data_IF_334136293950
#
_entry.id   IF_334136293950
#
_cell.length_a   1.000
_cell.length_b   1.000
_cell.length_c   1.000
_cell.angle_alpha   90.00
_cell.angle_beta   90.00
_cell.angle_gamma   90.00
#
_symmetry.space_group_name_H-M   'P 1'
#
loop_
_entity.id
_entity.type
_entity.pdbx_description
1 polymer ?
#
# COMPACT_ATOMS: atom_id res chain seq x y z
N UNK A 1 46.52 56.74 2.49
CA UNK A 1 45.16 55.96 3.00
C UNK A 1 44.51 54.80 1.60
N UNK A 2 45.00 53.57 2.11
CA UNK A 2 43.90 52.37 1.17
C UNK A 2 42.79 52.20 1.22
N UNK A 3 42.50 52.44 0.66
CA UNK A 3 40.73 51.61 1.17
C UNK A 3 41.20 50.13 0.83
N UNK A 4 40.99 49.27 1.59
CA UNK A 4 40.46 47.73 1.78
C UNK A 4 39.02 47.88 1.12
N UNK A 5 38.17 46.92 -0.52
CA UNK A 5 37.03 46.76 -0.68
C UNK A 5 37.18 45.35 -0.22
N UNK A 6 36.06 45.15 0.61
CA UNK A 6 35.81 43.85 1.13
C UNK A 6 34.55 43.39 0.01
N UNK A 7 35.20 42.69 -0.88
CA UNK A 7 34.10 41.80 -1.37
C UNK A 7 33.37 40.66 -0.56
N UNK A 8 32.06 41.21 -0.69
CA UNK A 8 31.01 39.83 0.76
C UNK A 8 30.36 39.12 -0.46
N UNK A 9 30.89 37.59 -0.72
CA UNK A 9 30.59 36.82 -1.40
C UNK A 9 29.36 36.13 -0.85
N UNK A 10 27.84 36.44 -1.23
CA UNK A 10 27.01 36.07 -1.05
C UNK A 10 26.95 34.56 -1.98
N UNK A 11 26.94 33.51 -0.96
CA UNK A 11 26.39 32.42 -1.18
C UNK A 11 24.98 32.45 -1.05
N UNK A 12 24.45 32.66 -2.56
CA UNK A 12 22.83 31.84 -2.64
C UNK A 12 23.01 30.24 -2.42
N UNK A 13 21.96 29.92 -1.28
CA UNK A 13 21.03 28.52 -1.15
C UNK A 13 20.49 27.92 -2.23
N UNK A 14 21.63 27.19 -3.02
CA UNK A 14 21.02 26.19 -4.35
C UNK A 14 19.71 25.09 -3.91
N UNK A 15 18.72 26.11 -3.86
CA UNK A 15 17.62 24.89 -3.69
C UNK A 15 17.45 23.28 -4.61
N UNK A 16 17.78 22.99 -3.59
CA UNK A 16 17.69 21.13 -3.76
C UNK A 16 16.35 21.23 -4.44
N UNK A 17 15.90 21.27 -5.73
CA UNK A 17 14.67 20.54 -6.20
C UNK A 17 14.10 19.27 -5.76
N UNK A 18 13.58 19.73 -4.65
CA UNK A 18 12.77 18.22 -4.33
C UNK A 18 12.26 17.65 -5.82
N UNK A 19 13.03 16.30 -6.17
CA UNK A 19 12.23 15.61 -6.97
C UNK A 19 10.69 15.14 -7.43
N UNK A 20 10.13 15.28 -8.68
CA UNK A 20 9.22 15.11 -8.63
C UNK A 20 8.76 13.70 -8.14
N UNK A 21 7.35 13.79 -7.24
CA UNK A 21 6.88 12.79 -6.77
C UNK A 21 6.77 11.42 -7.90
N UNK A 22 6.36 9.99 -7.64
CA UNK A 22 6.09 9.13 -8.28
C UNK A 22 4.87 9.52 -8.88
N UNK A 23 4.80 8.97 -9.67
CA UNK A 23 3.42 9.29 -10.75
C UNK A 23 3.47 7.97 -11.46
N UNK A 24 3.98 6.80 -11.78
CA UNK A 24 3.65 5.89 -12.27
C UNK A 24 4.40 4.79 -11.39
N UNK A 25 4.13 3.29 -11.14
CA UNK A 25 5.31 1.99 -10.57
C UNK A 25 4.69 1.13 -11.12
N UNK A 26 5.44 -0.09 -11.69
CA UNK A 26 5.22 -1.26 -12.00
C UNK A 26 6.38 -2.02 -11.45
N UNK A 27 6.24 -3.72 -11.16
CA UNK A 27 7.08 -4.49 -10.81
C UNK A 27 7.86 -5.40 -12.07
N UNK A 28 8.93 -5.39 -11.53
CA UNK A 28 9.70 -6.19 -12.91
C UNK A 28 10.74 -7.29 -12.24
N UNK A 29 11.83 -8.42 -13.06
CA UNK A 29 12.11 -8.90 -12.65
C UNK A 29 11.55 -10.08 -11.72
N UNK A 30 10.23 -11.13 -12.80
CA UNK A 30 10.17 -12.50 -12.45
C UNK A 30 11.00 -13.35 -11.99
N UNK A 31 10.85 -13.83 -10.14
CA UNK A 31 11.78 -14.94 -9.72
C UNK A 31 10.50 -16.15 -8.99
N UNK A 32 11.42 -16.86 -9.18
CA UNK A 32 11.06 -18.10 -8.59
C UNK A 32 11.98 -18.70 -6.77
N UNK A 33 12.37 -17.81 -6.35
CA UNK A 33 12.93 -17.90 -5.45
C UNK A 33 11.98 -17.92 -4.17
N UNK A 34 10.65 -17.71 -3.58
CA UNK A 34 9.76 -17.86 -2.68
C UNK A 34 8.74 -18.43 -3.49
N UNK A 35 8.79 -19.87 -3.41
CA UNK A 35 7.57 -20.42 -4.08
C UNK A 35 6.12 -20.70 -2.96
N UNK A 36 5.80 -19.66 -2.84
CA UNK A 36 4.35 -19.24 -1.99
C UNK A 36 3.33 -19.52 -2.65
N UNK A 37 3.61 -19.38 -3.97
CA UNK A 37 2.39 -19.54 -4.84
C UNK A 37 0.79 -19.28 -4.34
N UNK A 38 0.81 -18.17 -3.82
CA UNK A 38 -0.23 -17.78 -3.46
C UNK A 38 -1.06 -17.17 -4.39
N UNK A 39 -0.98 -16.59 -5.53
CA UNK A 39 -1.80 -15.95 -6.81
C UNK A 39 -1.46 -16.85 -8.07
N UNK A 40 -1.84 -18.30 -7.86
CA UNK A 40 -1.71 -18.89 -8.70
C UNK A 40 -0.47 -19.28 -9.28
N UNK A 41 -0.62 -18.45 -10.85
CA UNK A 41 0.81 -19.07 -11.72
C UNK A 41 1.37 -17.51 -11.88
N UNK A 42 1.08 -16.31 -10.94
CA UNK A 42 1.90 -15.58 -10.77
C UNK A 42 2.91 -15.70 -9.71
N UNK A 43 4.11 -15.26 -10.62
CA UNK A 43 5.54 -15.31 -10.40
C UNK A 43 6.03 -14.19 -9.67
N UNK A 44 6.64 -14.33 -8.61
CA UNK A 44 7.06 -12.88 -7.19
C UNK A 44 8.04 -12.04 -7.96
N UNK A 45 8.04 -10.66 -7.75
CA UNK A 45 8.70 -10.07 -8.25
C UNK A 45 10.20 -9.61 -7.00
N UNK A 46 11.08 -8.81 -8.20
CA UNK A 46 12.24 -8.45 -6.83
C UNK A 46 12.85 -6.90 -7.85
N UNK A 47 11.99 -6.32 -8.89
CA UNK A 47 12.12 -4.77 -8.83
C UNK A 47 10.87 -4.30 -8.49
N UNK A 48 11.50 -2.56 -8.14
CA UNK A 48 10.20 -1.89 -8.47
C UNK A 48 10.93 -0.53 -8.82
N UNK A 49 9.91 -0.60 -10.45
CA UNK A 49 10.17 0.92 -11.45
C UNK A 49 9.21 1.45 -11.07
N UNK A 50 9.32 3.14 -10.91
CA UNK A 50 8.82 4.11 -10.67
C UNK A 50 8.80 5.44 -11.91
N UNK A 51 8.41 6.10 -12.39
CA UNK A 51 8.48 6.80 -13.19
C UNK A 51 7.74 8.22 -11.97
N UNK A 52 9.18 8.61 -12.57
CA UNK A 52 8.22 10.09 -11.45
C UNK A 52 7.59 11.03 -12.44
N UNK A 53 6.81 12.17 -12.24
CA UNK A 53 6.49 13.21 -12.44
C UNK A 53 7.05 14.23 -13.67
N UNK A 54 8.53 14.27 -13.79
CA UNK A 54 9.25 14.22 -14.98
C UNK A 54 9.91 13.07 -15.90
N UNK A 55 8.91 12.50 -15.76
CA UNK A 55 9.53 10.96 -16.69
C UNK A 55 10.18 10.91 -16.19
N UNK A 56 10.56 10.84 -15.34
CA UNK A 56 12.49 9.92 -14.90
C UNK A 56 12.43 8.55 -14.69
N UNK A 57 12.84 7.24 -15.14
CA UNK A 57 12.35 6.24 -14.39
C UNK A 57 13.69 5.86 -13.30
N UNK A 58 13.28 5.49 -12.41
CA UNK A 58 13.87 5.28 -11.18
C UNK A 58 13.65 3.50 -11.00
N UNK A 59 14.89 2.70 -10.08
CA UNK A 59 14.28 1.08 -10.42
C UNK A 59 15.51 1.01 -8.35
N UNK A 60 14.37 0.13 -7.86
CA UNK A 60 14.71 -0.66 -6.82
C UNK A 60 15.03 -2.44 -6.98
N UNK A 61 16.13 -3.05 -6.76
CA UNK A 61 16.16 -4.35 -6.46
C UNK A 61 15.76 -5.31 -5.18
N UNK A 62 15.06 -5.57 -4.86
CA UNK A 62 15.31 -6.19 -3.60
C UNK A 62 16.59 -7.39 -3.27
N UNK A 63 17.52 -7.51 -2.57
CA UNK A 63 18.24 -8.75 -2.51
C UNK A 63 17.78 -10.70 -1.38
N UNK A 64 17.06 -9.90 -0.73
CA UNK A 64 16.43 -10.84 0.22
C UNK A 64 15.08 -11.47 0.21
N UNK A 65 14.44 -10.40 -0.28
CA UNK A 65 12.68 -10.12 0.33
C UNK A 65 12.57 -10.28 -1.62
N UNK A 66 11.20 -10.38 -1.49
CA UNK A 66 10.22 -10.26 -2.64
C UNK A 66 8.87 -9.30 -2.55
N UNK A 67 9.02 -8.92 -3.87
CA UNK A 67 7.26 -8.35 -3.97
C UNK A 67 5.76 -9.54 -4.32
N UNK A 68 5.56 -9.86 -3.37
CA UNK A 68 4.32 -10.43 -3.31
C UNK A 68 3.19 -9.61 -3.63
N UNK A 69 2.82 -9.01 -4.27
CA UNK A 69 1.94 -8.36 -4.95
C UNK A 69 1.51 -8.14 -6.58
N UNK A 70 0.41 -8.36 -7.28
CA UNK A 70 -0.36 -8.06 -8.61
C UNK A 70 0.19 -6.70 -9.36
N UNK A 71 0.28 -5.26 -8.14
CA UNK A 71 0.91 -4.25 -9.20
C UNK A 71 0.97 -3.01 -7.50
N UNK A 72 2.11 -2.44 -7.67
CA UNK A 72 2.34 -1.21 -6.94
C UNK A 72 0.81 -0.19 -6.81
N UNK A 73 1.12 0.30 -5.76
CA UNK A 73 -0.21 1.59 -5.45
C UNK A 73 0.69 3.02 -5.61
N UNK A 74 0.35 3.70 -6.65
CA UNK A 74 1.16 5.28 -5.63
C UNK A 74 -0.27 6.21 -5.13
N UNK A 75 0.09 6.91 -4.22
CA UNK A 75 -0.81 7.83 -3.63
C UNK A 75 0.27 8.49 -2.67
N UNK A 76 0.00 9.63 -2.05
CA UNK A 76 0.75 10.34 -1.33
C UNK A 76 0.05 10.16 -0.25
N UNK A 77 1.45 9.28 0.47
CA UNK A 77 0.78 8.75 1.96
C UNK A 77 1.62 9.45 2.82
N UNK A 78 2.25 10.62 3.36
CA UNK A 78 2.90 11.43 3.62
C UNK A 78 2.30 12.89 3.83
N UNK A 79 1.48 13.00 2.83
CA UNK A 79 0.59 14.42 2.83
C UNK A 79 1.68 15.79 2.17
N UNK A 80 3.02 15.70 1.50
CA UNK A 80 3.73 16.62 1.05
C UNK A 80 3.44 16.42 -0.42
N UNK A 81 2.35 15.89 -1.09
CA UNK A 81 1.57 16.48 -2.20
C UNK A 81 1.93 15.94 -3.67
N UNK A 82 3.06 14.73 -3.26
CA UNK A 82 3.94 14.06 -3.93
C UNK A 82 3.41 12.43 -3.72
N UNK A 83 3.69 12.01 -4.94
CA UNK A 83 3.02 10.24 -5.15
C UNK A 83 4.18 9.42 -4.12
N UNK A 84 3.63 8.75 -3.19
CA UNK A 84 4.93 7.40 -3.06
C UNK A 84 3.99 6.22 -3.19
N UNK A 85 5.08 4.81 -3.51
CA UNK A 85 4.34 3.65 -3.99
C UNK A 85 4.30 2.57 -2.63
N UNK A 86 3.26 2.05 -2.92
CA UNK A 86 2.78 0.80 -1.78
C UNK A 86 2.84 0.00 -2.05
N UNK A 87 3.85 -1.16 -1.34
CA UNK A 87 3.81 -2.61 -1.95
C UNK A 87 3.98 -3.48 -0.81
N UNK A 88 3.61 -5.15 -1.09
CA UNK A 88 3.33 -5.97 -0.54
C UNK A 88 5.01 -6.66 -0.78
N UNK A 89 6.18 -5.96 0.56
CA UNK A 89 7.19 -6.82 0.55
C UNK A 89 7.53 -8.04 1.61
N UNK A 90 7.94 -9.10 1.13
CA UNK A 90 7.64 -10.58 1.95
C UNK A 90 9.18 -11.10 2.03
N UNK A 91 9.60 -10.98 3.59
CA UNK A 91 10.73 -11.68 3.90
C UNK A 91 10.33 -13.23 3.94
N UNK A 92 11.51 -13.92 3.01
CA UNK A 92 11.45 -15.10 2.75
C UNK A 92 11.02 -15.75 3.96
N UNK A 93 11.45 -15.46 4.92
CA UNK A 93 11.46 -15.92 6.75
C UNK A 93 10.59 -15.63 7.51
N UNK A 94 10.05 -14.33 7.53
CA UNK A 94 8.95 -13.78 8.58
C UNK A 94 7.70 -13.28 7.76
N UNK A 95 7.48 -13.37 6.33
CA UNK A 95 6.21 -13.13 5.79
C UNK A 95 6.41 -11.79 5.18
N UNK A 96 4.84 -11.38 4.74
CA UNK A 96 4.86 -10.01 3.99
C UNK A 96 5.00 -9.11 5.16
N UNK A 97 4.87 -7.55 4.78
CA UNK A 97 4.79 -6.38 5.44
C UNK A 97 4.70 -5.65 4.03
N UNK A 98 3.75 -4.77 4.69
CA UNK A 98 3.62 -3.28 3.90
C UNK A 98 4.44 -2.63 3.73
N UNK A 99 5.07 -1.99 2.66
CA UNK A 99 6.13 -1.28 2.81
C UNK A 99 5.43 0.16 2.10
N UNK A 100 6.11 1.13 2.02
CA UNK A 100 5.96 2.21 1.31
C UNK A 100 7.31 3.11 1.03
N UNK A 101 7.09 3.48 -0.27
CA UNK A 101 8.40 3.57 -0.74
C UNK A 101 8.23 5.26 -1.28
N UNK A 102 9.52 6.19 -0.66
CA UNK A 102 9.26 7.45 -1.56
C UNK A 102 10.61 7.59 -2.68
N UNK A 103 10.63 8.90 -3.12
CA UNK A 103 11.61 9.31 -3.78
C UNK A 103 12.40 10.22 -3.59
N UNK A 104 13.59 10.32 -3.01
CA UNK A 104 14.31 11.67 -2.51
C UNK A 104 15.87 12.09 -3.43
N UNK A 105 16.37 12.47 -3.19
CA UNK A 105 17.71 12.95 -4.18
C UNK A 105 18.26 11.46 -4.30
N UNK A 106 18.18 11.09 -3.79
CA UNK A 106 19.47 9.44 -3.90
C UNK A 106 18.77 8.43 -4.65
N UNK A 107 16.90 8.72 -4.88
CA UNK A 107 16.69 7.59 -5.16
C UNK A 107 15.55 7.57 -4.55
N UNK A 108 14.86 6.05 -4.83
CA UNK A 108 13.68 5.45 -3.73
C UNK A 108 14.43 5.06 -2.63
N UNK A 109 13.69 5.14 -1.94
CA UNK A 109 14.18 5.18 -0.23
C UNK A 109 12.94 4.31 0.33
N UNK A 110 13.14 3.30 1.16
CA UNK A 110 12.06 3.13 2.27
C UNK A 110 11.29 3.96 3.03
N UNK A 111 10.38 4.97 3.22
CA UNK A 111 9.90 5.44 3.98
C UNK A 111 9.03 4.80 5.11
N UNK A 112 8.48 4.36 5.42
CA UNK A 112 7.90 3.06 6.29
C UNK A 112 7.27 1.66 5.66
N UNK A 113 7.14 0.80 6.79
CA UNK A 113 7.01 -0.22 6.33
C UNK A 113 6.04 -1.13 8.05
N UNK A 114 4.85 -1.79 7.91
CA UNK A 114 4.46 -2.37 9.26
C UNK A 114 5.62 -3.67 9.42
N UNK A 115 5.56 -3.99 10.55
CA UNK A 115 5.92 -5.16 10.65
C UNK A 115 5.89 -6.73 10.07
N UNK A 116 6.61 -7.45 9.49
CA UNK A 116 6.18 -8.49 9.43
C UNK A 116 5.40 -9.40 9.90
N UNK A 117 4.74 -10.41 9.31
CA UNK A 117 3.80 -11.43 9.81
C UNK A 117 4.54 -12.17 10.92
N UNK A 118 5.32 -12.40 10.73
CA UNK A 118 6.76 -12.79 11.49
C UNK A 118 6.93 -14.52 10.99
N UNK A 119 6.33 -14.99 10.17
CA UNK A 119 6.30 -16.57 9.70
C UNK A 119 6.34 -16.54 8.15
N UNK A 120 7.31 -17.78 7.54
CA UNK A 120 7.28 -17.72 6.35
C UNK A 120 5.92 -18.18 5.57
N UNK A 121 5.69 -18.21 4.45
CA UNK A 121 4.41 -18.32 3.43
C UNK A 121 2.74 -17.49 4.49
N UNK A 122 3.16 -16.71 4.73
CA UNK A 122 2.07 -15.90 5.39
C UNK A 122 1.95 -13.97 5.04
N UNK A 123 1.28 -14.07 4.19
CA UNK A 123 0.73 -13.06 2.99
C UNK A 123 -0.19 -12.09 3.62
N UNK A 124 -0.33 -10.59 2.93
CA UNK A 124 -1.46 -10.18 3.05
C UNK A 124 -1.86 -9.20 1.88
N UNK A 125 -2.95 -9.78 1.44
CA UNK A 125 -4.06 -8.88 0.54
C UNK A 125 -4.06 -7.60 0.41
N UNK A 126 -3.85 -6.29 -0.12
CA UNK A 126 -4.00 -5.12 -0.25
C UNK A 126 -5.68 -5.08 -0.36
N UNK A 127 -6.28 -4.09 0.17
CA UNK A 127 -8.14 -3.73 0.29
C UNK A 127 -7.81 -2.28 -0.59
N UNK A 128 -6.79 -1.63 -0.38
CA UNK A 128 -6.67 -0.12 -1.04
C UNK A 128 -6.27 1.22 -0.06
N UNK A 129 -6.61 2.14 -0.70
CA UNK A 129 -5.67 3.20 -0.08
C UNK A 129 -6.80 4.31 -0.02
N UNK A 130 -7.29 4.94 0.64
CA UNK A 130 -8.46 6.19 1.29
C UNK A 130 -7.84 7.00 2.20
N UNK A 131 -8.51 7.74 2.51
CA UNK A 131 -8.65 8.38 3.89
C UNK A 131 -10.19 7.67 4.50
N UNK A 132 -9.77 7.04 5.37
CA UNK A 132 -10.56 6.11 6.50
C UNK A 132 -11.05 6.48 7.24
N UNK A 133 -10.18 7.89 8.15
CA UNK A 133 -10.68 8.01 9.36
C UNK A 133 -10.80 9.65 9.30
N UNK A 134 -10.80 10.47 8.01
CA UNK A 134 -12.06 11.31 7.79
C UNK A 134 -10.64 12.93 8.53
N UNK A 135 -9.16 12.36 8.35
CA UNK A 135 -8.28 13.32 9.07
C UNK A 135 -7.90 13.82 7.99
N UNK A 136 -8.08 13.36 6.79
CA UNK A 136 -7.30 14.34 5.63
C UNK A 136 -6.16 13.70 5.14
N UNK A 137 -5.62 12.21 5.19
CA UNK A 137 -4.75 11.78 5.48
C UNK A 137 -5.14 10.70 4.19
N UNK A 138 -4.05 10.11 3.76
CA UNK A 138 -4.32 8.84 2.99
C UNK A 138 -3.88 7.54 4.15
N UNK A 139 -4.80 6.40 4.23
CA UNK A 139 -4.78 5.41 4.75
C UNK A 139 -4.53 4.43 3.97
N UNK A 140 -4.03 3.10 4.22
CA UNK A 140 -4.13 1.55 3.52
C UNK A 140 -4.71 0.53 4.35
N UNK A 141 -5.13 -0.13 3.95
CA UNK A 141 -6.16 -0.81 4.23
C UNK A 141 -5.61 -2.30 3.49
N UNK A 142 -5.72 -3.62 4.08
CA UNK A 142 -5.17 -4.64 3.89
C UNK A 142 -5.91 -6.10 4.40
N UNK A 143 -6.25 -7.09 4.02
CA UNK A 143 -6.17 -7.96 4.84
C UNK A 143 -5.41 -8.94 5.25
N UNK A 144 -4.13 -9.14 6.30
CA UNK A 144 -3.57 -10.14 6.57
C UNK A 144 -3.99 -11.86 7.07
N UNK A 145 -3.83 -12.25 6.13
CA UNK A 145 -3.56 -13.44 6.30
C UNK A 145 -4.62 -14.35 5.94
N UNK A 146 -5.33 -13.56 4.56
CA UNK A 146 -6.58 -13.98 4.07
C UNK A 146 -7.58 -15.41 4.20
N UNK A 147 -7.12 -16.59 4.00
CA UNK A 147 -6.50 -17.36 3.99
C UNK A 147 -7.00 -18.76 5.20
N UNK A 148 -6.43 -17.93 6.22
CA UNK A 148 -6.13 -18.35 7.85
C UNK A 148 -6.36 -17.11 8.56
N UNK A 149 -5.89 -16.07 9.27
CA UNK A 149 -6.41 -15.20 10.07
C UNK A 149 -7.75 -14.41 9.62
N UNK A 150 -7.53 -14.19 8.44
CA UNK A 150 -8.47 -13.43 7.84
C UNK A 150 -8.94 -11.76 8.75
N UNK A 151 -8.30 -11.24 8.85
CA UNK A 151 -8.51 -10.00 9.45
C UNK A 151 -7.72 -8.30 9.05
N UNK A 152 -8.91 -8.30 8.67
CA UNK A 152 -9.18 -6.65 7.76
C UNK A 152 -8.07 -5.18 8.79
N UNK A 153 -7.15 -4.96 8.53
CA UNK A 153 -6.46 -4.15 9.14
C UNK A 153 -6.29 -2.44 8.32
N UNK A 154 -6.06 -1.27 9.11
CA UNK A 154 -5.74 -0.02 8.79
C UNK A 154 -5.11 0.47 9.62
N UNK A 155 -4.31 1.02 8.08
CA UNK A 155 -2.84 1.49 8.89
C UNK A 155 -2.74 3.22 8.37
N UNK A 156 -2.18 4.18 9.11
CA UNK A 156 -1.84 5.29 8.84
C UNK A 156 -0.37 5.92 9.49
N UNK A 157 -0.21 6.41 8.27
CA UNK A 157 1.60 7.43 8.80
C UNK A 157 1.61 8.20 9.64
N UNK A 158 1.99 8.00 10.73
CA UNK A 158 2.50 8.80 11.81
C UNK A 158 3.82 8.96 12.13
N UNK A 159 4.06 10.58 11.65
CA UNK A 159 6.01 10.86 11.93
C UNK A 159 7.09 9.83 11.81
N UNK A 160 6.39 9.01 9.67
CA UNK A 160 7.29 8.37 9.70
C UNK A 160 6.99 7.25 9.70
N UNK A 161 6.64 6.43 10.81
CA UNK A 161 5.60 4.78 10.84
C UNK A 161 4.17 4.74 10.64
N UNK A 162 4.22 3.45 10.21
CA UNK A 162 2.96 2.58 10.31
C UNK A 162 2.76 2.45 11.33
N UNK A 163 1.55 2.77 12.09
CA UNK A 163 0.25 2.80 13.41
C UNK A 163 -1.05 2.10 12.79
N UNK A 164 -1.09 0.96 13.19
CA UNK A 164 -2.56 0.46 13.02
C UNK A 164 -3.32 1.39 13.91
N UNK A 165 -4.52 1.37 13.13
CA UNK A 165 -5.51 2.76 13.92
C UNK A 165 -6.96 1.58 13.93
N UNK A 166 -7.43 0.45 13.18
CA UNK A 166 -8.46 -0.29 13.50
C UNK A 166 -8.03 -1.53 13.25
N UNK A 167 -8.43 -2.76 13.64
CA UNK A 167 -8.74 -3.87 12.93
C UNK A 167 -9.87 -4.92 12.82
N UNK A 168 -10.15 -5.79 12.19
CA UNK A 168 -11.94 -6.77 12.44
C UNK A 168 -11.10 -7.68 11.89
N UNK A 169 -11.34 -9.11 12.23
CA UNK A 169 -11.31 -10.58 12.42
C UNK A 169 -12.87 -10.62 11.41
N UNK A 170 -12.57 -11.77 10.64
CA UNK A 170 -13.50 -12.62 10.24
C UNK A 170 -14.10 -12.11 8.70
N UNK A 171 -13.05 -11.37 8.19
CA UNK A 171 -12.94 -10.52 6.67
C UNK A 171 -11.71 -11.63 5.66
N UNK A 172 -12.47 -11.62 4.65
CA UNK A 172 -11.21 -12.24 3.53
C UNK A 172 -11.89 -11.50 2.04
N UNK A 173 -10.42 -11.37 1.17
CA UNK A 173 -10.89 -10.81 0.07
C UNK A 173 -9.76 -11.52 -1.28
N UNK A 174 -9.51 -12.70 -0.70
CA UNK A 174 -8.54 -13.43 -1.63
C UNK A 174 -8.65 -15.12 -1.18
N UNK A 175 -8.93 -15.75 -2.72
CA UNK A 175 -9.24 -17.32 -2.45
C UNK A 175 -7.39 -17.89 -3.12
N UNK A 176 -7.02 -18.86 -2.13
CA UNK A 176 -5.96 -19.42 -2.90
C UNK A 176 -5.99 -19.74 -4.27
N UNK A 177 -4.74 -19.21 -4.76
CA UNK A 177 -4.88 -20.02 -6.45
C UNK A 177 -5.52 -18.99 -6.94
N UNK A 178 -6.45 -18.08 -6.70
CA UNK A 178 -7.04 -16.88 -7.37
C UNK A 178 -5.64 -15.57 -7.94
N UNK A 179 -5.96 -15.38 -9.31
CA UNK A 179 -4.98 -14.09 -9.63
C UNK A 179 -5.51 -12.78 -9.79
N UNK A 180 -6.61 -12.79 -8.66
CA UNK A 180 -6.74 -11.47 -8.32
C UNK A 180 -7.24 -11.18 -6.90
N UNK A 181 -7.15 -9.95 -6.24
CA UNK A 181 -7.58 -9.59 -5.31
C UNK A 181 -9.16 -9.27 -5.28
N UNK A 182 -10.28 -9.56 -4.39
CA UNK A 182 -11.78 -9.36 -4.60
C UNK A 182 -11.63 -8.33 -3.80
N UNK A 183 -12.40 -7.47 -4.25
CA UNK A 183 -13.33 -6.04 -3.44
C UNK A 183 -12.58 -4.91 -3.38
N UNK A 184 -12.01 -4.25 -2.41
CA UNK A 184 -11.69 -3.34 -2.62
C UNK A 184 -12.16 -1.97 -2.08
N UNK A 185 -11.65 -0.45 -2.54
CA UNK A 185 -12.47 0.67 -1.91
C UNK A 185 -13.59 1.24 -2.56
N UNK A 186 -14.71 1.84 -1.89
CA UNK A 186 -15.60 2.50 -2.55
C UNK A 186 -15.87 4.06 -1.20
N UNK A 187 -15.95 4.52 -2.33
CA UNK A 187 -16.87 5.98 -1.37
C UNK A 187 -17.80 6.36 -2.13
N UNK A 188 -18.62 6.28 -1.47
CA UNK A 188 -20.08 6.56 -1.26
C UNK A 188 -20.79 7.29 0.04
N UNK A 189 -19.91 8.48 0.62
CA UNK A 189 -20.66 8.60 1.42
C UNK A 189 -19.11 9.66 1.99
N UNK A 190 -19.52 10.12 3.31
CA UNK A 190 -18.39 11.27 3.59
C UNK A 190 -17.33 10.23 4.32
N UNK A 191 -17.08 9.29 4.17
CA UNK A 191 -15.85 8.15 4.68
C UNK A 191 -15.75 7.36 3.68
N UNK A 192 -14.73 7.02 2.96
CA UNK A 192 -14.47 5.62 2.43
C UNK A 192 -14.97 4.28 2.79
N UNK A 193 -15.07 3.18 2.33
CA UNK A 193 -15.25 1.92 2.54
C UNK A 193 -14.15 0.77 1.93
N UNK A 194 -14.05 -0.04 3.06
CA UNK A 194 -13.40 -1.47 2.50
C UNK A 194 -14.44 -2.28 2.26
N UNK A 195 -14.42 -2.43 1.09
CA UNK A 195 -15.46 -3.98 0.55
C UNK A 195 -14.95 -4.97 0.77
N UNK A 196 -15.31 -6.00 1.37
CA UNK A 196 -14.67 -7.67 1.57
C UNK A 196 -15.46 -8.44 1.87
N UNK A 197 -15.43 -10.05 1.46
CA UNK A 197 -16.05 -10.83 2.02
C UNK A 197 -15.98 -11.70 3.07
N UNK A 198 -17.07 -11.92 3.76
CA UNK A 198 -16.78 -12.62 4.85
C UNK A 198 -16.14 -13.96 5.46
N UNK A 199 -15.56 -14.70 6.04
CA UNK A 199 -14.55 -15.13 5.60
C UNK A 199 -14.67 -16.61 5.17
N UNK A 200 -15.84 -16.75 5.21
CA UNK A 200 -16.42 -18.00 4.56
C UNK A 200 -16.95 -17.91 2.85
N UNK A 201 -16.83 -16.94 2.73
CA UNK A 201 -17.49 -16.29 1.60
C UNK A 201 -18.69 -16.44 1.56
N UNK A 202 -19.60 -16.77 2.16
CA UNK A 202 -21.03 -16.50 2.50
C UNK A 202 -21.82 -15.00 2.14
N UNK A 203 -20.95 -14.03 2.12
CA UNK A 203 -21.94 -13.05 2.42
C UNK A 203 -20.57 -11.58 1.96
N UNK A 204 -21.13 -10.34 1.28
CA UNK A 204 -20.54 -9.25 1.08
C UNK A 204 -20.75 -8.02 2.30
N UNK A 205 -19.62 -7.63 2.37
CA UNK A 205 -19.51 -6.70 3.64
C UNK A 205 -18.82 -5.26 2.96
N UNK A 206 -19.33 -4.15 3.58
CA UNK A 206 -18.57 -2.80 3.50
C UNK A 206 -18.34 -2.69 5.19
N UNK A 207 -16.96 -2.08 4.75
CA UNK A 207 -16.79 -1.56 6.27
C UNK A 207 -16.06 -0.43 6.38
N UNK A 208 -16.38 0.73 7.40
CA UNK A 208 -16.17 2.05 7.53
C UNK A 208 -15.64 2.11 8.80
N UNK A 209 -14.89 3.22 9.19
CA UNK A 209 -14.58 3.49 10.45
C UNK A 209 -15.37 4.71 10.66
N UNK A 210 -15.81 4.79 12.24
CA UNK A 210 -16.86 5.40 12.61
C UNK A 210 -16.53 6.23 14.34
N UNK A 211 -15.82 7.09 14.31
CA UNK A 211 -15.46 7.62 15.82
C UNK A 211 -14.71 6.87 16.62
N UNK A 212 -13.63 6.26 15.75
CA UNK A 212 -12.50 5.18 15.95
C UNK A 212 -13.00 3.88 16.28
N UNK A 213 -14.15 3.69 16.06
CA UNK A 213 -14.63 2.09 15.94
C UNK A 213 -14.78 1.78 14.32
N UNK A 214 -15.13 0.47 14.10
CA UNK A 214 -15.22 -0.08 12.81
C UNK A 214 -17.00 -0.36 13.03
N UNK A 215 -17.71 0.02 11.93
CA UNK A 215 -19.11 -0.55 11.31
C UNK A 215 -19.36 -1.18 9.88
N UNK A 216 -20.16 -2.38 10.33
CA UNK A 216 -20.18 -3.19 9.33
C UNK A 216 -21.52 -3.21 8.45
N UNK A 217 -22.13 -3.33 7.25
CA UNK A 217 -23.01 -3.03 6.45
C UNK A 217 -23.10 -4.48 5.72
N UNK A 218 -23.94 -5.05 6.02
CA UNK A 218 -24.26 -6.54 4.85
C UNK A 218 -24.70 -6.11 3.80
N UNK A 219 -24.07 -6.30 2.55
CA UNK A 219 -24.53 -6.11 1.36
C UNK A 219 -25.06 -6.96 0.71
N UNK A 220 -25.54 -8.41 1.00
CA UNK A 220 -26.10 -9.64 0.66
C UNK A 220 -24.90 -11.07 0.68
N UNK A 221 -25.13 -12.31 -0.19
CA UNK A 221 -24.78 -13.03 -0.24
C UNK A 221 -24.04 -12.83 -1.68
N UNK A 222 -23.19 -13.24 -1.27
CA UNK A 222 -21.26 -13.19 -2.08
C UNK A 222 -22.08 -13.91 -3.52
N UNK A 223 -21.50 -13.32 -4.41
CA UNK A 223 -20.89 -13.52 -5.63
C UNK A 223 -19.79 -12.42 -6.05
N UNK A 224 -19.03 -13.28 -6.98
CA UNK A 224 -18.25 -12.35 -7.85
C UNK A 224 -19.26 -11.30 -8.54
N UNK A 225 -19.93 -11.06 -9.33
CA UNK A 225 -20.96 -9.70 -9.39
C UNK A 225 -21.34 -8.78 -8.56
N UNK A 226 -21.90 -9.51 -7.33
CA UNK A 226 -22.18 -8.87 -6.06
C UNK A 226 -20.84 -8.11 -4.96
N UNK A 227 -20.02 -8.69 -5.49
CA UNK A 227 -18.24 -7.82 -4.79
C UNK A 227 -18.33 -7.41 -5.93
N UNK A 228 -18.67 -6.85 -6.96
CA UNK A 228 -18.12 -5.86 -8.09
C UNK A 228 -19.24 -4.57 -7.98
N UNK A 229 -20.52 -5.27 -8.09
CA UNK A 229 -21.98 -4.13 -7.47
C UNK A 229 -21.55 -3.25 -5.86
N UNK A 230 -20.75 -3.84 -5.01
CA UNK A 230 -20.45 -3.96 -4.23
C UNK A 230 -19.68 -2.31 -4.14
N UNK A 231 -18.69 -2.23 -5.03
CA UNK A 231 -17.62 -1.00 -5.24
C UNK A 231 -18.53 0.08 -5.89
N UNK A 232 -19.71 -0.24 -6.37
CA UNK A 232 -20.36 0.86 -7.00
C UNK A 232 -21.28 2.01 -6.92
N UNK A 233 -21.22 1.89 -5.37
CA UNK A 233 -22.78 2.65 -4.43
C UNK A 233 -24.08 2.46 -4.75
N UNK A 234 -24.14 0.95 -4.85
CA UNK A 234 -25.85 0.97 -5.59
C UNK A 234 -26.43 -0.03 -4.73
#
# INVERSE_FOLDING_TARGET
MIARLLFLLMLMPVAATAGGGIAEAEYGADVDVYPHRIMGSILEKQELRVVDADGVTHSLTLRDNVFEDMAPRVADMDGDGLGDVVVVETDVNFGASLAIYSLGPDGLFKLAATPHIGRASRWLAPAGIADFNADGQNDVAYVETPHLGKVLRFWTLQSGELVEIAAASGLTNHRIGEEVISGGVRNCGDVAEVITANGDWSRVFATRMVGGGLEFTDLGPYSAPAMQDGLTCR
#
